data_IF_245233157201
#
_entry.id   IF_245233157201
#
_cell.length_a   1.000
_cell.length_b   1.000
_cell.length_c   1.000
_cell.angle_alpha   90.00
_cell.angle_beta   90.00
_cell.angle_gamma   90.00
#
_symmetry.space_group_name_H-M   'P 1'
#
loop_
_entity.id
_entity.type
_entity.pdbx_description
1 polymer ?
#
# COMPACT_ATOMS: atom_id res chain seq x y z
N UNK A 1 20.08 -22.27 6.42
CA UNK A 1 20.18 -22.53 5.50
C UNK A 1 19.01 -21.65 4.25
N UNK A 2 19.38 -20.51 3.59
CA UNK A 2 18.55 -20.30 2.33
C UNK A 2 19.18 -19.46 1.25
N UNK A 3 20.24 -20.57 0.55
CA UNK A 3 20.81 -20.19 -0.82
C UNK A 3 20.29 -21.29 -1.53
N UNK A 4 19.71 -21.45 -2.64
CA UNK A 4 19.40 -22.32 -3.32
C UNK A 4 18.57 -21.27 -4.43
N UNK A 5 17.59 -20.38 -4.19
CA UNK A 5 16.45 -19.91 -5.76
C UNK A 5 17.65 -19.37 -6.86
N UNK A 6 18.01 -18.24 -6.19
CA UNK A 6 19.06 -17.15 -6.98
C UNK A 6 20.06 -17.45 -7.59
N UNK A 7 20.66 -18.84 -7.17
CA UNK A 7 21.43 -19.11 -8.09
C UNK A 7 21.05 -20.08 -9.65
N UNK A 8 19.82 -20.56 -9.80
CA UNK A 8 19.22 -21.13 -10.57
C UNK A 8 19.00 -20.20 -11.59
N UNK A 9 18.56 -19.58 -11.68
CA UNK A 9 18.34 -18.06 -12.50
C UNK A 9 19.57 -17.80 -13.34
N UNK A 10 20.83 -17.45 -12.48
CA UNK A 10 22.25 -16.57 -13.58
C UNK A 10 22.46 -17.83 -14.13
N UNK A 11 22.37 -19.22 -14.01
CA UNK A 11 22.84 -20.22 -15.11
C UNK A 11 22.33 -19.99 -16.46
N UNK A 12 20.86 -19.55 -17.00
CA UNK A 12 20.17 -19.40 -17.70
C UNK A 12 20.49 -18.75 -18.77
N UNK A 13 20.57 -17.36 -17.71
CA UNK A 13 20.92 -16.17 -18.84
C UNK A 13 21.85 -16.30 -19.77
N UNK A 14 23.13 -17.13 -19.50
CA UNK A 14 24.49 -17.19 -20.35
C UNK A 14 24.20 -17.99 -21.51
N UNK A 15 23.02 -18.35 -22.30
CA UNK A 15 22.94 -19.21 -23.22
C UNK A 15 22.34 -18.43 -24.60
N UNK A 16 21.35 -17.38 -24.17
CA UNK A 16 20.77 -17.02 -25.58
C UNK A 16 21.57 -15.52 -25.98
N UNK A 17 22.73 -15.73 -27.21
CA UNK A 17 22.91 -14.59 -28.29
C UNK A 17 22.04 -14.71 -29.42
N UNK A 18 21.67 -13.46 -29.68
CA UNK A 18 21.55 -12.62 -30.88
C UNK A 18 20.17 -13.51 -31.83
N UNK A 19 19.22 -12.78 -32.02
CA UNK A 19 18.93 -11.82 -33.21
C UNK A 19 17.71 -10.94 -33.01
N UNK A 20 18.34 -9.52 -33.25
CA UNK A 20 17.57 -8.60 -33.18
C UNK A 20 17.04 -8.14 -34.42
N UNK A 21 15.62 -8.28 -34.53
CA UNK A 21 15.13 -7.71 -35.82
C UNK A 21 13.70 -6.58 -35.33
N UNK A 22 14.45 -4.67 -35.72
CA UNK A 22 13.04 -3.44 -35.76
C UNK A 22 12.29 -3.97 -36.63
N UNK A 23 11.15 -3.78 -35.84
CA UNK A 23 9.67 -3.12 -36.87
C UNK A 23 9.11 -2.13 -35.96
N UNK A 24 9.06 -1.08 -36.53
CA UNK A 24 8.12 0.23 -36.02
C UNK A 24 7.34 0.12 -36.94
N UNK A 25 6.14 0.58 -36.14
CA UNK A 25 4.85 0.95 -36.11
C UNK A 25 4.93 2.41 -35.64
N UNK A 26 3.29 2.58 -36.70
CA UNK A 26 3.23 4.48 -36.55
C UNK A 26 2.00 4.45 -35.37
N UNK A 27 2.56 5.79 -34.31
CA UNK A 27 2.00 6.26 -33.27
C UNK A 27 0.73 7.37 -33.79
N UNK A 28 -0.30 7.77 -33.37
CA UNK A 28 -1.51 8.04 -33.88
C UNK A 28 -1.73 9.67 -32.84
N UNK A 29 -1.67 11.00 -33.31
CA UNK A 29 -1.53 12.01 -32.22
C UNK A 29 -3.04 11.81 -31.75
N UNK A 30 -3.05 12.42 -30.26
CA UNK A 30 -4.01 12.79 -29.66
C UNK A 30 -3.93 14.29 -29.75
N UNK A 31 -5.15 15.17 -29.87
CA UNK A 31 -5.17 16.26 -30.05
C UNK A 31 -5.49 16.83 -28.24
N UNK A 32 -4.83 18.35 -28.22
CA UNK A 32 -4.77 19.02 -27.44
C UNK A 32 -6.40 20.20 -27.80
N UNK A 33 -7.18 20.14 -26.75
CA UNK A 33 -8.26 20.49 -26.43
C UNK A 33 -8.61 21.81 -25.11
N UNK A 34 -8.21 22.66 -25.44
CA UNK A 34 -8.83 24.00 -24.91
C UNK A 34 -9.20 24.47 -23.27
N UNK A 35 -8.27 24.55 -22.41
CA UNK A 35 -9.05 25.33 -21.04
C UNK A 35 -10.21 26.29 -21.26
N UNK A 36 -11.17 25.77 -20.88
CA UNK A 36 -11.99 27.00 -20.01
C UNK A 36 -12.10 27.06 -18.91
N UNK A 37 -11.75 28.10 -18.69
CA UNK A 37 -12.00 29.11 -17.13
C UNK A 37 -13.45 28.98 -16.57
N UNK A 38 -14.01 28.03 -15.43
CA UNK A 38 -14.60 27.97 -14.57
C UNK A 38 -14.66 28.64 -13.02
N UNK A 39 -14.74 30.34 -12.37
CA UNK A 39 -15.10 30.29 -11.39
C UNK A 39 -15.57 30.02 -10.17
N UNK A 40 -14.58 29.56 -8.99
CA UNK A 40 -15.02 29.11 -7.67
C UNK A 40 -16.02 30.29 -6.96
N UNK A 41 -17.15 29.90 -7.46
CA UNK A 41 -18.16 30.57 -6.34
C UNK A 41 -18.65 29.67 -5.08
N UNK A 42 -18.10 29.86 -4.28
CA UNK A 42 -18.15 29.12 -2.78
C UNK A 42 -19.23 29.82 -1.84
N UNK A 43 -20.60 29.43 -1.93
CA UNK A 43 -21.46 30.20 -1.30
C UNK A 43 -21.57 28.99 -0.45
N UNK A 44 -20.76 29.64 0.70
CA UNK A 44 -21.06 28.75 2.19
C UNK A 44 -22.23 29.43 2.52
N UNK A 45 -23.27 28.19 2.23
CA UNK A 45 -24.57 28.44 3.50
C UNK A 45 -24.15 27.95 4.69
N UNK A 46 -24.49 29.06 5.81
CA UNK A 46 -24.48 29.06 6.62
C UNK A 46 -26.10 28.97 7.01
N UNK A 47 -26.75 27.47 7.49
CA UNK A 47 -27.78 27.42 7.99
C UNK A 47 -27.77 27.75 9.20
N UNK A 48 -28.30 28.94 9.32
CA UNK A 48 -28.98 29.39 10.87
C UNK A 48 -30.49 30.29 10.38
N UNK A 49 -31.49 29.13 10.80
CA UNK A 49 -32.52 29.54 11.49
C UNK A 49 -33.48 28.39 11.72
N UNK A 50 -33.63 28.21 13.13
CA UNK A 50 -34.61 27.24 13.71
C UNK A 50 -35.45 28.05 13.77
N UNK A 51 -36.98 27.17 12.72
CA UNK A 51 -38.12 26.64 13.60
C UNK A 51 -38.87 25.78 12.69
N UNK A 52 -39.31 24.36 13.07
CA UNK A 52 -39.74 23.20 12.57
C UNK A 52 -40.21 22.90 13.56
N UNK A 53 -41.76 22.33 13.34
CA UNK A 53 -42.43 22.26 14.32
C UNK A 53 -42.20 20.51 14.74
N UNK A 54 -41.98 20.10 15.85
CA UNK A 54 -41.96 18.81 16.82
C UNK A 54 -43.08 17.27 16.33
N UNK A 55 -42.94 17.02 15.61
CA UNK A 55 -42.83 15.27 15.61
C UNK A 55 -42.78 14.76 16.56
N UNK A 56 -43.37 14.19 17.34
CA UNK A 56 -43.69 13.40 19.09
C UNK A 56 -42.45 12.14 18.72
N UNK A 57 -41.60 12.13 19.70
CA UNK A 57 -41.13 10.97 19.61
C UNK A 57 -40.98 9.26 18.91
N UNK A 58 -40.40 9.36 17.95
CA UNK A 58 -40.29 8.43 17.30
C UNK A 58 -39.30 6.90 18.02
N UNK A 59 -39.76 5.68 18.03
CA UNK A 59 -38.99 5.07 18.74
C UNK A 59 -37.57 5.07 18.39
N UNK A 60 -36.49 4.91 19.30
CA UNK A 60 -35.03 4.83 18.57
C UNK A 60 -35.23 4.15 17.44
N UNK A 61 -34.71 4.58 16.07
CA UNK A 61 -33.85 3.79 14.81
C UNK A 61 -32.95 3.00 15.95
N UNK A 62 -33.51 1.79 15.75
CA UNK A 62 -32.35 0.55 16.09
C UNK A 62 -31.69 0.49 14.69
N UNK A 63 -30.67 1.00 14.65
CA UNK A 63 -29.65 0.66 13.63
C UNK A 63 -29.71 0.00 12.56
N UNK A 64 -30.17 -0.23 11.71
CA UNK A 64 -30.43 -1.16 10.34
C UNK A 64 -29.30 -1.83 10.12
N UNK A 65 -29.16 -3.26 10.38
CA UNK A 65 -27.98 -4.15 10.51
C UNK A 65 -27.47 -3.49 9.13
N UNK A 66 -25.92 -3.58 9.13
CA UNK A 66 -25.58 -3.64 7.36
C UNK A 66 -25.55 -4.96 7.26
N UNK A 67 -26.48 -5.12 5.64
CA UNK A 67 -26.43 -6.32 4.93
C UNK A 67 -26.20 -5.69 3.46
N UNK A 68 -25.81 -7.00 3.11
CA UNK A 68 -25.40 -6.82 1.34
C UNK A 68 -26.37 -6.11 0.36
N UNK A 69 -27.81 -5.88 0.86
CA UNK A 69 -28.59 -5.16 0.60
C UNK A 69 -29.23 -3.97 0.81
N UNK A 70 -28.09 -3.60 2.02
CA UNK A 70 -28.50 -2.08 2.82
C UNK A 70 -27.13 -1.53 2.19
N UNK A 71 -26.00 -2.12 1.80
CA UNK A 71 -24.39 -1.64 1.34
C UNK A 71 -25.02 -0.86 -0.09
N UNK A 72 -23.85 0.43 -0.19
CA UNK A 72 -23.85 0.82 -1.19
C UNK A 72 -23.86 -0.19 -2.75
N UNK A 73 -24.48 0.35 -3.75
CA UNK A 73 -24.22 -1.01 -4.84
C UNK A 73 -22.73 -0.71 -5.83
N UNK A 74 -22.59 0.51 -5.54
CA UNK A 74 -21.27 0.63 -6.21
C UNK A 74 -19.88 -0.19 -5.37
N UNK A 75 -20.05 -0.33 -3.74
CA UNK A 75 -19.25 -0.98 -3.55
C UNK A 75 -18.94 -2.76 -4.12
N UNK A 76 -20.66 -3.24 -4.06
CA UNK A 76 -20.83 -4.71 -4.84
C UNK A 76 -20.47 -4.50 -5.97
N UNK A 77 -20.08 -3.69 -6.91
CA UNK A 77 -19.43 -3.42 -8.11
C UNK A 77 -18.21 -3.43 -8.45
N UNK A 78 -17.55 -3.29 -7.13
CA UNK A 78 -16.03 -2.58 -7.59
C UNK A 78 -14.96 -3.39 -7.11
N UNK A 79 -14.37 -3.95 -7.68
CA UNK A 79 -13.26 -5.18 -8.24
C UNK A 79 -11.97 -4.75 -8.01
N UNK A 80 -11.31 -5.19 -6.97
CA UNK A 80 -9.59 -5.02 -7.11
C UNK A 80 -8.63 -6.47 -6.95
N UNK A 81 -8.77 -6.65 -8.09
CA UNK A 81 -8.17 -7.59 -9.17
C UNK A 81 -6.61 -8.38 -7.89
N UNK A 82 -5.53 -6.89 -7.65
CA UNK A 82 -4.26 -7.94 -7.18
C UNK A 82 -5.29 -7.72 -5.71
N UNK A 83 -6.01 -8.03 -5.39
CA UNK A 83 -5.94 -9.00 -4.22
C UNK A 83 -7.45 -9.20 -3.84
N UNK A 84 -8.02 -10.26 -5.43
CA UNK A 84 -9.02 -10.54 -5.42
C UNK A 84 -9.32 -12.06 -5.39
N UNK A 85 -9.72 -12.83 -5.56
CA UNK A 85 -10.34 -14.63 -5.78
C UNK A 85 -8.87 -15.42 -5.69
N UNK A 86 -7.87 -15.27 -6.48
CA UNK A 86 -6.70 -15.45 -6.91
C UNK A 86 -5.96 -15.37 -5.47
N UNK A 87 -5.93 -14.34 -4.68
CA UNK A 87 -5.06 -14.46 -3.26
C UNK A 87 -6.02 -15.05 -2.25
N UNK A 88 -7.57 -15.21 -2.10
CA UNK A 88 -8.19 -16.13 -1.68
C UNK A 88 -7.72 -17.02 -0.86
N UNK A 89 -7.89 -17.95 -2.83
CA UNK A 89 -7.34 -19.20 -3.00
C UNK A 89 -5.80 -19.31 -2.34
N UNK A 90 -4.83 -18.93 -2.38
CA UNK A 90 -3.96 -18.94 -2.31
C UNK A 90 -3.09 -18.94 -0.78
N UNK A 91 -4.32 -18.00 -0.23
CA UNK A 91 -4.14 -18.43 0.96
C UNK A 91 -4.55 -19.15 1.75
N UNK A 92 -6.00 -19.97 1.35
CA UNK A 92 -6.44 -21.12 1.25
C UNK A 92 -5.40 -22.54 1.34
N UNK A 93 -4.86 -22.94 0.15
CA UNK A 93 -4.15 -23.41 -0.33
C UNK A 93 -2.38 -23.40 0.94
N UNK A 94 -2.52 -22.35 1.26
CA UNK A 94 -1.14 -22.33 2.41
C UNK A 94 -1.27 -22.38 3.88
N UNK A 95 -2.62 -22.54 3.99
CA UNK A 95 -3.44 -23.17 5.36
C UNK A 95 -3.05 -24.14 4.97
N UNK A 96 -3.55 -25.09 4.04
CA UNK A 96 -3.68 -26.64 3.35
C UNK A 96 -2.32 -26.86 3.90
N UNK A 97 -0.92 -26.51 3.07
CA UNK A 97 -0.19 -26.83 3.29
C UNK A 97 0.79 -27.12 4.61
N UNK A 98 0.25 -26.37 5.53
CA UNK A 98 0.57 -26.19 6.83
C UNK A 98 0.12 -27.66 7.43
N UNK A 99 -1.33 -27.43 7.47
CA UNK A 99 -2.06 -29.19 8.10
C UNK A 99 -1.51 -30.02 7.46
N UNK A 100 -2.02 -30.36 6.28
CA UNK A 100 -1.39 -31.07 4.99
C UNK A 100 -0.06 -31.01 4.16
N UNK A 101 1.18 -30.98 5.03
CA UNK A 101 2.49 -31.26 4.28
C UNK A 101 2.44 -32.45 3.19
N UNK A 102 2.36 -32.00 1.75
CA UNK A 102 3.03 -32.54 0.93
C UNK A 102 1.45 -33.04 -0.20
N UNK A 103 -0.04 -32.31 0.56
CA UNK A 103 -0.71 -32.51 -0.14
C UNK A 103 -1.20 -31.73 -1.55
N UNK A 104 -0.28 -31.18 -1.98
CA UNK A 104 0.70 -30.13 -3.70
C UNK A 104 1.29 -30.60 -4.18
N UNK A 105 1.57 -30.95 -5.20
CA UNK A 105 3.18 -30.68 -5.80
C UNK A 105 3.86 -29.68 -6.06
N UNK A 106 3.87 -28.86 -4.67
CA UNK A 106 4.57 -27.36 -4.21
C UNK A 106 4.77 -27.38 -2.71
N UNK A 107 5.56 -26.72 -2.22
CA UNK A 107 5.74 -27.00 -0.88
C UNK A 107 4.90 -25.22 -0.11
N UNK A 108 5.26 -24.69 -1.24
CA UNK A 108 5.37 -23.36 -0.55
C UNK A 108 4.39 -22.47 -1.75
N UNK A 109 3.60 -21.21 -0.93
CA UNK A 109 2.90 -20.36 -2.34
C UNK A 109 3.84 -18.98 -2.01
N UNK A 110 4.37 -18.99 -3.65
CA UNK A 110 5.17 -17.65 -3.51
C UNK A 110 3.97 -15.91 -4.15
N UNK A 111 3.92 -15.58 -3.58
CA UNK A 111 3.36 -14.69 -3.73
C UNK A 111 3.84 -13.63 -4.91
N UNK A 112 3.39 -13.73 -6.25
CA UNK A 112 4.20 -12.72 -7.61
C UNK A 112 2.83 -11.32 -7.92
N UNK A 113 1.96 -11.34 -7.28
CA UNK A 113 0.74 -10.96 -7.23
C UNK A 113 0.70 -9.58 -7.05
N UNK A 114 1.17 -8.48 -6.15
CA UNK A 114 1.59 -7.10 -5.46
C UNK A 114 3.11 -6.97 -5.53
N UNK A 115 3.34 -5.55 -5.60
CA UNK A 115 4.74 -5.23 -5.66
C UNK A 115 4.88 -4.98 -4.13
N UNK A 116 5.55 -6.01 -4.09
CA UNK A 116 5.90 -6.20 -2.00
C UNK A 116 7.47 -6.47 -2.58
N UNK A 117 8.79 -5.90 -2.42
CA UNK A 117 9.72 -6.40 -2.72
C UNK A 117 10.23 -6.91 -1.31
N UNK A 118 10.24 -6.56 0.21
CA UNK A 118 10.16 -6.50 0.70
C UNK A 118 9.76 -8.08 1.28
N UNK A 119 8.82 -8.59 0.73
CA UNK A 119 8.05 -9.92 1.39
C UNK A 119 9.12 -10.98 0.53
N UNK A 120 9.83 -10.51 -0.58
CA UNK A 120 9.99 -11.51 -1.49
C UNK A 120 11.78 -11.47 -1.25
N UNK A 121 12.27 -10.78 -0.14
CA UNK A 121 13.86 -10.53 0.69
C UNK A 121 14.68 -9.24 0.61
N UNK A 122 13.81 -8.26 -0.14
CA UNK A 122 14.54 -7.35 -0.18
C UNK A 122 14.90 -6.35 1.31
N UNK A 123 15.83 -6.25 1.62
CA UNK A 123 16.70 -5.96 2.63
C UNK A 123 16.36 -3.95 3.02
N UNK A 124 15.15 -3.57 3.80
CA UNK A 124 15.12 -2.63 4.17
C UNK A 124 16.21 -1.73 4.04
N UNK A 125 16.35 -0.49 4.00
CA UNK A 125 17.57 0.85 3.53
C UNK A 125 17.76 1.29 5.06
N UNK A 126 18.70 0.82 5.29
CA UNK A 126 19.40 1.31 6.82
C UNK A 126 19.02 2.14 7.06
N UNK A 127 19.57 3.59 6.27
CA UNK A 127 18.96 4.98 6.31
C UNK A 127 18.19 5.58 7.02
N UNK A 128 17.23 5.21 6.19
CA UNK A 128 15.55 5.52 6.13
C UNK A 128 14.94 4.80 8.04
N UNK A 129 15.39 3.87 7.81
CA UNK A 129 15.10 2.42 9.18
C UNK A 129 15.73 3.14 10.59
N UNK A 130 16.93 3.75 10.33
CA UNK A 130 17.33 4.33 11.87
C UNK A 130 17.04 6.06 11.67
N UNK A 131 16.93 6.76 10.75
CA UNK A 131 15.85 8.01 10.60
C UNK A 131 14.23 7.83 11.43
N UNK A 132 13.78 7.16 11.35
CA UNK A 132 12.01 6.52 11.23
C UNK A 132 12.04 6.60 12.69
N UNK A 133 13.01 5.13 13.25
CA UNK A 133 13.23 4.87 14.53
C UNK A 133 13.60 5.95 15.76
N UNK A 134 14.75 7.31 15.34
CA UNK A 134 14.54 8.44 15.73
C UNK A 134 13.81 8.99 16.02
N UNK A 135 13.01 9.52 15.13
CA UNK A 135 12.27 10.32 15.07
C UNK A 135 10.61 9.34 15.88
N UNK A 136 10.35 8.22 15.91
CA UNK A 136 9.67 7.35 16.52
C UNK A 136 9.53 7.35 18.19
N UNK A 137 11.11 7.41 18.54
CA UNK A 137 11.59 7.54 19.63
C UNK A 137 12.44 8.17 20.26
N UNK A 138 11.72 9.89 20.13
CA UNK A 138 13.12 10.89 20.01
C UNK A 138 13.72 10.91 21.77
N UNK A 139 13.45 10.45 22.85
CA UNK A 139 14.07 10.12 24.33
C UNK A 139 15.32 9.25 24.03
N UNK A 140 15.65 7.99 22.97
CA UNK A 140 16.98 7.58 22.79
C UNK A 140 17.60 8.70 22.30
N UNK A 141 17.70 9.70 21.85
CA UNK A 141 19.12 10.56 21.81
C UNK A 141 19.33 11.03 22.18
N UNK A 142 19.04 10.85 23.93
CA UNK A 142 19.84 11.29 24.77
C UNK A 142 20.52 10.30 25.44
N UNK A 143 20.34 9.28 25.20
CA UNK A 143 21.00 8.47 25.45
C UNK A 143 22.23 7.94 24.98
N UNK A 144 23.80 8.12 25.94
CA UNK A 144 24.91 7.40 25.74
C UNK A 144 25.41 6.65 24.28
N UNK A 145 24.61 5.61 24.14
CA UNK A 145 24.60 4.66 23.07
C UNK A 145 24.15 4.48 22.38
N UNK A 146 23.25 5.58 22.30
CA UNK A 146 22.36 5.74 20.93
C UNK A 146 23.76 5.84 19.63
N UNK A 147 24.83 6.38 20.16
CA UNK A 147 26.11 7.04 19.35
C UNK A 147 26.96 6.40 18.90
N UNK A 148 26.82 4.79 19.29
CA UNK A 148 27.23 3.51 19.04
C UNK A 148 26.23 2.18 18.15
N UNK A 149 24.94 2.46 18.32
CA UNK A 149 23.95 1.99 17.57
C UNK A 149 23.74 2.46 16.04
N UNK A 150 23.13 3.37 16.26
CA UNK A 150 22.91 4.80 14.81
C UNK A 150 24.27 5.31 14.48
N UNK A 151 24.12 4.95 13.30
CA UNK A 151 25.15 6.01 12.28
C UNK A 151 24.98 7.25 11.93
N UNK A 152 23.98 7.60 12.45
CA UNK A 152 23.16 8.74 12.27
C UNK A 152 22.94 9.45 13.45
N UNK A 153 23.38 8.78 14.39
CA UNK A 153 22.77 9.31 15.77
C UNK A 153 22.90 10.68 16.13
N UNK A 154 23.79 11.61 15.20
CA UNK A 154 24.09 13.02 14.94
C UNK A 154 23.47 14.01 13.80
N UNK A 155 22.89 13.15 12.65
CA UNK A 155 22.03 13.87 12.04
C UNK A 155 21.50 15.09 12.89
N UNK A 156 21.52 16.16 12.86
CA UNK A 156 20.59 17.47 12.41
C UNK A 156 19.87 17.38 11.52
N UNK A 157 19.12 16.47 11.18
CA UNK A 157 18.32 16.23 10.30
C UNK A 157 17.05 15.49 10.96
N UNK A 158 17.08 15.13 12.36
CA UNK A 158 16.32 14.85 12.86
C UNK A 158 15.86 16.05 14.21
N UNK A 159 16.71 16.89 14.15
CA UNK A 159 16.09 18.19 15.02
C UNK A 159 15.35 19.17 14.31
N UNK A 160 16.18 19.03 12.83
CA UNK A 160 14.94 20.15 11.95
C UNK A 160 13.25 19.51 11.52
N UNK A 161 13.21 18.41 11.74
CA UNK A 161 11.66 17.88 11.94
C UNK A 161 11.18 18.07 13.00
N UNK A 162 11.98 18.42 13.96
CA UNK A 162 11.44 18.72 15.23
C UNK A 162 10.97 20.19 15.42
N UNK A 163 11.39 20.63 14.55
CA UNK A 163 11.15 21.78 14.65
C UNK A 163 10.18 22.94 13.83
N UNK A 164 9.38 22.18 12.61
CA UNK A 164 8.71 22.28 11.37
C UNK A 164 7.35 21.41 12.18
N UNK A 165 6.99 20.76 12.74
CA UNK A 165 6.16 19.99 13.53
C UNK A 165 5.24 20.58 14.66
N UNK A 166 4.38 21.55 14.57
CA UNK A 166 3.56 21.93 15.52
C UNK A 166 4.00 23.71 16.11
N UNK A 167 3.48 24.28 16.03
CA UNK A 167 3.46 25.83 16.84
C UNK A 167 3.31 25.75 18.46
#
# INVERSE_FOLDING_TARGET
MRRSAADKARKLLLKTTISSSVSQHPTLPLSLSSSSSYSPQSAIRFLTSLNAPSPSSSPDSMASSLTLETINPKVLKCEYAVRGEIVTLAQQLQEELKVNPGSHPFDEILYCNIGNPQSLGQQPITFFREVLALCDHPAILDKSETQGIFRYGKLTSCYVLKLDAFP
#
